data_IF_633790895456
#
_entry.id   IF_633790895456
#
_cell.length_a   1.000
_cell.length_b   1.000
_cell.length_c   1.000
_cell.angle_alpha   90.00
_cell.angle_beta   90.00
_cell.angle_gamma   90.00
#
_symmetry.space_group_name_H-M   'P 1'
#
loop_
_entity.id
_entity.type
_entity.pdbx_description
1 polymer ?
#
# COMPACT_ATOMS: atom_id res chain seq x y z
N UNK A 1 13.91 3.46 -6.18
CA UNK A 1 13.12 4.02 -7.53
C UNK A 1 12.51 2.39 -7.32
N UNK A 2 10.65 1.94 -7.50
CA UNK A 2 9.99 0.84 -7.60
C UNK A 2 10.93 0.11 -8.73
N UNK A 3 10.81 -0.87 -9.18
CA UNK A 3 11.27 -1.79 -10.02
C UNK A 3 10.16 -2.69 -10.01
N UNK A 4 9.62 -2.75 -12.09
CA UNK A 4 8.31 -3.48 -12.27
C UNK A 4 8.53 -4.85 -11.64
N UNK A 5 7.42 -6.10 -11.20
CA UNK A 5 7.24 -6.95 -11.20
C UNK A 5 7.30 -7.61 -11.49
N UNK A 6 7.98 -9.08 -12.23
CA UNK A 6 8.11 -10.05 -13.23
C UNK A 6 6.81 -10.47 -13.87
N UNK A 7 5.78 -10.46 -12.38
CA UNK A 7 4.36 -10.33 -13.07
C UNK A 7 3.80 -9.39 -14.17
N UNK A 8 4.00 -7.85 -13.84
CA UNK A 8 3.69 -7.05 -14.38
C UNK A 8 4.66 -6.76 -15.43
N UNK A 9 5.91 -7.48 -15.22
CA UNK A 9 6.79 -6.77 -16.74
C UNK A 9 5.95 -7.50 -17.88
N UNK A 10 4.75 -7.57 -18.32
CA UNK A 10 4.52 -7.72 -19.96
C UNK A 10 4.04 -6.67 -20.32
N UNK A 11 4.35 -6.49 -21.34
CA UNK A 11 3.82 -5.01 -23.05
C UNK A 11 2.31 -5.54 -23.16
N UNK A 12 1.96 -6.64 -22.83
CA UNK A 12 0.37 -6.53 -23.03
C UNK A 12 -0.66 -5.67 -22.04
N UNK A 13 0.17 -5.49 -20.30
CA UNK A 13 -0.54 -4.35 -19.56
C UNK A 13 -0.28 -3.60 -19.52
N UNK A 14 1.33 -2.80 -19.90
CA UNK A 14 1.28 -1.63 -19.98
C UNK A 14 1.36 -0.87 -20.90
N UNK A 15 1.36 -1.23 -21.99
CA UNK A 15 0.95 -0.79 -23.68
C UNK A 15 -0.25 -0.67 -24.01
N UNK A 16 -0.92 -1.98 -23.21
CA UNK A 16 -2.81 -2.28 -23.72
C UNK A 16 -2.81 -0.53 -23.70
N UNK A 17 -4.23 -0.30 -24.69
CA UNK A 17 -4.62 1.00 -24.57
C UNK A 17 -5.47 1.00 -23.13
N UNK A 18 -6.13 2.42 -22.75
CA UNK A 18 -6.89 2.85 -21.83
C UNK A 18 -8.47 2.79 -22.32
N UNK A 19 -9.42 1.34 -22.20
CA UNK A 19 -10.35 0.78 -22.79
C UNK A 19 -11.50 1.19 -21.87
N UNK A 20 -10.97 1.48 -20.19
CA UNK A 20 -12.28 2.37 -19.34
C UNK A 20 -12.53 3.58 -19.59
N UNK A 21 -13.58 3.68 -18.63
CA UNK A 21 -14.76 5.02 -19.00
C UNK A 21 -13.69 5.85 -17.77
N UNK A 22 -13.55 6.78 -17.27
CA UNK A 22 -13.12 7.81 -16.33
C UNK A 22 -14.14 9.40 -17.23
N UNK A 23 -14.57 9.81 -15.92
CA UNK A 23 -15.40 11.04 -15.40
C UNK A 23 -15.30 11.58 -13.77
N UNK A 24 -15.29 13.23 -13.78
CA UNK A 24 -15.27 13.63 -12.55
C UNK A 24 -16.38 12.86 -11.57
N UNK A 25 -17.89 12.61 -12.39
CA UNK A 25 -18.78 11.82 -11.55
C UNK A 25 -18.27 10.48 -11.09
N UNK A 26 -17.61 9.84 -12.00
CA UNK A 26 -17.23 8.20 -10.94
C UNK A 26 -16.00 8.23 -9.63
N UNK A 27 -15.41 9.54 -9.76
CA UNK A 27 -15.03 9.58 -8.78
C UNK A 27 -15.88 9.74 -7.11
N UNK A 28 -16.91 10.58 -7.42
CA UNK A 28 -18.20 10.24 -6.36
C UNK A 28 -18.87 9.16 -6.28
N UNK A 29 -18.75 8.19 -6.95
CA UNK A 29 -19.57 7.09 -7.13
C UNK A 29 -18.33 6.28 -6.75
N UNK A 30 -17.07 6.69 -7.08
CA UNK A 30 -15.69 5.15 -6.07
C UNK A 30 -15.52 5.72 -4.79
N UNK A 31 -15.45 6.77 -4.53
CA UNK A 31 -15.64 6.75 -2.96
C UNK A 31 -16.70 6.66 -2.30
N UNK A 32 -18.01 6.41 -2.69
CA UNK A 32 -19.69 6.19 -2.12
C UNK A 32 -20.11 5.18 -2.24
N UNK A 33 -20.24 4.33 -3.11
CA UNK A 33 -20.43 3.27 -3.74
C UNK A 33 -20.21 2.05 -4.41
N UNK A 34 -18.72 2.29 -4.56
CA UNK A 34 -18.43 1.00 -4.89
C UNK A 34 -17.33 0.29 -3.87
N UNK A 35 -17.96 -0.75 -3.64
CA UNK A 35 -17.35 -1.55 -2.32
C UNK A 35 -17.75 -3.13 -3.07
N UNK A 36 -16.65 -3.96 -2.79
CA UNK A 36 -17.28 -5.52 -2.35
C UNK A 36 -16.85 -5.85 -1.08
N UNK A 37 -18.48 -6.52 -0.73
CA UNK A 37 -18.62 -6.55 0.79
C UNK A 37 -17.97 -7.99 1.29
N UNK A 38 -17.42 -8.79 0.25
CA UNK A 38 -16.84 -10.24 0.34
C UNK A 38 -15.00 -9.60 0.62
N UNK A 39 -14.50 -8.68 -0.09
CA UNK A 39 -13.10 -8.09 -0.17
C UNK A 39 -13.04 -7.59 1.26
N UNK A 40 -14.16 -6.66 1.39
CA UNK A 40 -14.04 -6.15 2.88
C UNK A 40 -13.71 -7.23 3.83
N UNK A 41 -14.61 -7.92 3.86
CA UNK A 41 -14.52 -8.72 5.24
C UNK A 41 -13.60 -9.88 5.06
N UNK A 42 -12.80 -10.17 3.70
CA UNK A 42 -11.68 -10.45 3.91
C UNK A 42 -10.49 -9.91 4.31
N UNK A 43 -10.64 -8.55 4.01
CA UNK A 43 -9.29 -7.29 4.47
C UNK A 43 -9.31 -7.32 5.86
N UNK A 44 -10.66 -7.50 6.64
CA UNK A 44 -11.02 -7.42 8.37
C UNK A 44 -10.09 -8.09 8.44
N UNK A 45 -9.69 -9.73 8.09
CA UNK A 45 -8.64 -10.69 8.76
C UNK A 45 -7.38 -10.42 8.61
N UNK A 46 -6.97 -9.37 7.93
CA UNK A 46 -5.39 -9.13 7.90
C UNK A 46 -4.88 -7.85 9.70
N UNK A 47 -3.51 -8.44 9.34
CA UNK A 47 -3.22 -7.68 10.77
C UNK A 47 -2.96 -5.97 10.23
N UNK A 48 -1.96 -4.94 10.86
CA UNK A 48 -2.06 -3.80 10.65
C UNK A 48 -0.72 -3.61 8.99
N UNK A 49 0.10 -4.43 9.68
CA UNK A 49 1.30 -4.20 8.35
C UNK A 49 0.99 -5.17 7.08
N UNK A 50 -0.17 -6.29 6.99
CA UNK A 50 -0.48 -6.72 5.99
C UNK A 50 -1.36 -5.72 5.26
N UNK A 51 -2.33 -5.25 5.93
CA UNK A 51 -2.82 -4.40 5.03
C UNK A 51 -2.84 -3.41 4.67
N UNK A 52 -1.52 -2.81 5.15
CA UNK A 52 -0.43 -1.53 4.06
C UNK A 52 0.47 -2.18 3.32
N UNK A 53 0.87 -3.33 3.38
CA UNK A 53 1.46 -3.93 2.26
C UNK A 53 0.38 -4.36 1.25
N UNK A 54 -0.62 -4.66 1.53
CA UNK A 54 -1.59 -4.46 0.57
C UNK A 54 -2.08 -3.52 -0.55
N UNK A 55 -2.22 -2.53 0.64
CA UNK A 55 -2.64 -1.03 -0.17
C UNK A 55 -1.28 -0.32 -0.60
N UNK A 56 -0.37 -0.85 -0.77
CA UNK A 56 1.16 -0.62 -1.43
C UNK A 56 1.20 -1.22 -2.70
N UNK A 57 0.68 -2.71 -2.73
CA UNK A 57 0.85 -3.37 -3.76
C UNK A 57 -0.66 -3.26 -4.93
N UNK A 58 -1.27 -2.77 -4.24
CA UNK A 58 -2.75 -2.67 -4.92
C UNK A 58 -2.41 -1.07 -6.17
N UNK A 59 -1.86 -0.26 -5.71
CA UNK A 59 -1.57 0.86 -5.78
C UNK A 59 -0.07 0.50 -6.91
N UNK A 60 0.93 -0.52 -6.81
CA UNK A 60 1.66 -0.70 -7.63
C UNK A 60 0.81 -1.18 -8.82
N UNK A 61 -0.03 -2.13 -8.84
CA UNK A 61 -0.93 -2.21 -10.08
C UNK A 61 -1.57 -1.30 -11.15
N UNK A 62 -2.12 -0.22 -9.97
CA UNK A 62 -2.19 1.15 -10.63
C UNK A 62 -1.38 1.71 -11.50
N UNK A 63 -0.18 2.10 -10.70
CA UNK A 63 1.18 3.04 -11.36
C UNK A 63 1.41 1.90 -12.30
N UNK A 64 1.62 0.58 -12.20
CA UNK A 64 2.96 -0.23 -13.54
C UNK A 64 1.18 0.24 -14.70
N UNK A 65 0.33 0.23 -14.39
CA UNK A 65 -0.84 0.44 -15.56
C UNK A 65 -0.23 1.56 -16.12
N UNK A 66 -0.42 2.65 -15.48
CA UNK A 66 -0.13 4.23 -16.12
C UNK A 66 0.69 4.90 -16.73
N UNK A 67 1.77 4.03 -16.18
CA UNK A 67 3.96 4.75 -16.01
C UNK A 67 3.82 5.16 -17.51
N UNK A 68 3.81 4.31 -18.55
CA UNK A 68 3.72 4.52 -19.56
C UNK A 68 3.19 5.31 -20.16
N UNK A 69 2.12 6.09 -19.98
CA UNK A 69 0.80 6.74 -20.16
C UNK A 69 0.91 7.91 -19.89
N UNK A 70 1.55 8.25 -19.01
CA UNK A 70 1.82 9.99 -18.33
C UNK A 70 2.37 10.06 -17.04
N UNK A 71 2.94 11.33 -16.76
CA UNK A 71 3.78 11.32 -15.78
C UNK A 71 2.83 11.81 -13.68
N UNK A 72 3.18 9.92 -13.51
CA UNK A 72 2.43 9.71 -12.72
C UNK A 72 3.60 9.35 -11.19
N UNK A 73 4.93 10.03 -11.45
CA UNK A 73 5.88 9.59 -10.83
C UNK A 73 5.51 9.69 -9.04
N UNK A 74 4.30 11.33 -9.08
CA UNK A 74 4.26 11.32 -7.64
C UNK A 74 4.00 10.18 -7.23
N UNK A 75 2.90 9.62 -7.58
CA UNK A 75 2.14 8.28 -7.30
C UNK A 75 3.23 6.72 -6.77
N UNK A 76 4.11 7.13 -7.29
CA UNK A 76 5.59 5.94 -6.79
C UNK A 76 6.21 6.60 -5.36
N UNK A 77 6.19 7.84 -5.29
CA UNK A 77 6.79 8.31 -3.63
C UNK A 77 5.87 7.74 -2.64
N UNK A 78 4.15 7.71 -2.90
CA UNK A 78 3.34 7.35 -1.87
C UNK A 78 3.35 5.86 -1.68
N UNK A 79 3.72 5.12 -2.82
CA UNK A 79 3.81 3.61 -2.81
C UNK A 79 5.12 3.51 -1.93
N UNK A 80 6.19 3.72 -1.91
CA UNK A 80 7.27 4.08 -1.43
C UNK A 80 7.36 4.12 0.38
N UNK A 81 7.18 5.04 0.00
CA UNK A 81 6.54 5.70 1.58
C UNK A 81 6.14 4.29 1.96
N UNK A 82 4.92 3.62 1.67
CA UNK A 82 4.16 2.96 2.45
C UNK A 82 5.28 1.78 2.24
N UNK A 83 5.74 1.06 2.04
CA UNK A 83 7.02 0.48 1.76
C UNK A 83 7.78 0.07 2.76
N UNK A 84 8.37 1.47 3.13
CA UNK A 84 9.12 2.04 3.93
C UNK A 84 8.25 2.13 5.58
N UNK A 85 7.31 2.49 5.61
CA UNK A 85 6.05 2.54 6.98
C UNK A 85 5.98 1.05 7.66
N UNK A 86 5.92 0.22 6.40
CA UNK A 86 5.88 -1.48 7.17
C UNK A 86 6.48 -1.66 7.80
N UNK A 87 7.70 -1.27 7.24
CA UNK A 87 9.24 -1.33 8.21
C UNK A 87 9.47 -0.92 9.59
N UNK A 88 9.56 0.46 9.55
CA UNK A 88 8.97 1.74 10.72
C UNK A 88 8.76 2.58 10.46
N UNK A 89 7.50 3.09 11.18
CA UNK A 89 7.11 4.34 11.00
C UNK A 89 7.50 5.70 11.00
N UNK A 90 8.57 5.64 11.54
CA UNK A 90 9.91 6.61 11.97
C UNK A 90 10.50 6.67 10.52
N UNK A 91 10.20 6.24 9.41
CA UNK A 91 11.13 6.50 8.02
C UNK A 91 9.96 7.73 7.38
N UNK A 92 9.02 7.71 7.76
CA UNK A 92 7.65 8.44 6.89
C UNK A 92 7.16 9.78 8.04
N UNK A 93 7.45 10.72 7.27
CA UNK A 93 7.00 12.01 7.38
C UNK A 93 4.66 11.80 7.49
N UNK A 94 3.93 12.82 8.20
CA UNK A 94 3.24 12.88 8.06
C UNK A 94 2.97 13.47 7.03
N UNK A 95 1.87 13.25 6.16
CA UNK A 95 2.01 13.82 4.47
C UNK A 95 -0.01 13.83 4.66
N UNK A 96 -0.25 14.77 3.76
CA UNK A 96 -1.34 15.33 3.35
C UNK A 96 -1.67 14.96 2.18
N UNK A 97 -3.04 15.35 1.26
CA UNK A 97 -2.90 14.88 -0.24
C UNK A 97 -3.78 16.42 -0.38
N UNK A 98 -3.51 17.39 -1.24
CA UNK A 98 -4.20 18.56 -1.37
C UNK A 98 -5.03 18.00 -2.71
N UNK A 99 -6.49 18.24 -2.32
CA UNK A 99 -7.25 17.97 -4.05
C UNK A 99 -7.18 18.24 -4.95
N UNK A 100 -7.03 17.91 -5.81
CA UNK A 100 -6.62 18.64 -7.52
C UNK A 100 -8.85 18.49 -7.96
N UNK A 101 -9.70 19.62 -8.56
CA UNK A 101 -10.88 19.22 -8.36
C UNK A 101 -11.01 18.45 -10.22
N UNK A 102 -10.22 19.29 -11.00
CA UNK A 102 -9.50 18.50 -12.21
C UNK A 102 -9.59 17.36 -12.74
N UNK A 103 -10.26 16.95 -12.64
CA UNK A 103 -10.09 15.24 -12.76
C UNK A 103 -10.85 14.59 -13.94
N UNK A 104 -11.48 15.11 -14.87
CA UNK A 104 -12.40 14.28 -15.82
C UNK A 104 -11.37 13.40 -16.89
N UNK A 105 -10.00 13.58 -16.62
CA UNK A 105 -8.61 13.03 -17.19
C UNK A 105 -8.48 11.52 -16.43
N UNK A 106 -8.59 10.77 -17.95
CA UNK A 106 -8.58 9.42 -17.57
C UNK A 106 -7.80 8.55 -16.53
N UNK A 107 -6.40 9.14 -16.74
CA UNK A 107 -5.14 9.00 -15.59
C UNK A 107 -5.30 9.47 -14.71
N UNK A 108 -5.58 11.19 -14.66
CA UNK A 108 -5.03 12.12 -13.67
C UNK A 108 -6.40 11.84 -12.42
N UNK A 109 -7.40 11.29 -12.87
CA UNK A 109 -9.06 10.81 -12.11
C UNK A 109 -8.35 9.68 -11.42
N UNK A 110 -8.12 8.54 -12.02
CA UNK A 110 -7.55 7.29 -11.15
C UNK A 110 -6.54 7.46 -10.29
N UNK A 111 -5.16 8.54 -10.82
CA UNK A 111 -4.49 8.31 -10.02
C UNK A 111 -4.46 9.19 -8.61
N UNK A 112 -5.48 10.12 -8.75
CA UNK A 112 -5.70 11.18 -7.29
C UNK A 112 -7.04 10.18 -6.74
N UNK A 113 -7.72 9.02 -6.70
CA UNK A 113 -8.26 7.98 -6.17
C UNK A 113 -7.08 7.04 -5.20
N UNK A 114 -6.12 6.74 -6.34
CA UNK A 114 -5.28 6.21 -5.41
C UNK A 114 -4.38 6.45 -4.67
N UNK A 115 -3.93 8.03 -4.96
CA UNK A 115 -3.64 8.67 -3.70
C UNK A 115 -3.98 8.74 -2.72
N UNK A 116 -5.57 9.41 -2.57
CA UNK A 116 -6.09 9.69 -1.63
C UNK A 116 -6.74 8.55 -0.57
N UNK A 117 -6.94 6.86 -1.43
CA UNK A 117 -6.91 5.75 -0.78
C UNK A 117 -5.44 5.62 -0.18
N UNK A 118 -4.39 5.85 -0.51
CA UNK A 118 -3.18 6.02 -0.01
C UNK A 118 -3.04 6.41 1.62
N UNK A 119 -2.73 7.66 1.09
CA UNK A 119 -2.79 8.66 2.32
C UNK A 119 -4.39 8.21 3.29
N UNK A 120 -5.59 8.02 2.90
CA UNK A 120 -6.44 7.39 4.36
C UNK A 120 -5.75 5.91 4.78
N UNK A 121 -5.14 5.36 4.41
CA UNK A 121 -4.80 3.87 4.44
C UNK A 121 -3.61 4.03 5.58
N UNK A 122 -2.59 5.21 5.11
CA UNK A 122 -1.64 5.54 5.78
C UNK A 122 -1.66 6.53 6.93
N UNK A 123 -2.83 7.38 7.38
CA UNK A 123 -3.13 8.04 8.20
C UNK A 123 -3.86 7.21 9.30
N UNK A 124 -5.10 6.18 8.68
CA UNK A 124 -5.68 4.66 9.42
C UNK A 124 -4.27 4.12 10.34
N UNK A 125 -3.34 3.67 9.62
CA UNK A 125 -2.22 3.03 10.17
C UNK A 125 -1.25 3.76 11.43
N UNK A 126 -1.05 4.78 10.86
CA UNK A 126 -0.44 5.73 11.90
C UNK A 126 -1.01 5.26 13.15
N UNK A 127 -2.54 6.12 12.69
CA UNK A 127 -3.23 6.21 13.99
C UNK A 127 -3.71 4.61 14.47
N UNK A 128 -3.14 3.54 14.51
CA UNK A 128 -3.78 2.37 15.17
C UNK A 128 -4.98 2.00 14.75
N UNK A 129 -5.69 2.98 13.15
CA UNK A 129 -6.98 2.25 13.30
C UNK A 129 -7.32 0.61 12.51
N UNK A 130 -8.39 0.19 12.89
CA UNK A 130 -8.80 -0.95 11.66
C UNK A 130 -9.40 -0.28 10.72
N UNK A 131 -9.81 0.36 10.12
CA UNK A 131 -10.72 0.60 9.28
C UNK A 131 -9.99 0.83 7.78
N UNK A 132 -8.89 0.77 7.60
CA UNK A 132 -7.69 0.29 6.68
C UNK A 132 -8.67 -0.74 5.06
N UNK A 133 -9.18 -1.68 5.91
CA UNK A 133 -9.50 -2.61 4.95
C UNK A 133 -10.84 -1.50 3.99
N UNK A 134 -11.18 -0.91 4.94
CA UNK A 134 -12.36 0.25 3.38
C UNK A 134 -11.78 0.66 2.06
N UNK A 135 -10.41 0.46 2.67
CA UNK A 135 -9.65 2.05 1.49
C UNK A 135 -9.44 0.40 0.52
N UNK A 136 -8.96 -0.95 1.67
CA UNK A 136 -8.46 -2.07 0.27
C UNK A 136 -9.47 -2.25 -0.88
N UNK A 137 -10.69 -2.15 -0.29
CA UNK A 137 -11.75 -2.70 -0.94
C UNK A 137 -12.00 -1.57 -2.31
N UNK A 138 -11.96 -0.66 -1.87
CA UNK A 138 -12.18 0.30 -2.67
C UNK A 138 -10.88 0.52 -3.92
N UNK A 139 -9.29 0.34 -3.15
CA UNK A 139 -8.65 0.00 -4.43
C UNK A 139 -8.31 -1.29 -5.44
N UNK A 140 -8.32 -2.18 -4.36
CA UNK A 140 -8.62 -3.58 -5.71
C UNK A 140 -9.63 -3.23 -6.51
N UNK A 141 -10.91 -2.95 -5.88
CA UNK A 141 -11.53 -2.52 -7.16
C UNK A 141 -11.41 -1.87 -8.36
N UNK A 142 -10.61 -0.06 -8.15
CA UNK A 142 -10.06 0.16 -8.85
C UNK A 142 -9.13 -0.15 -10.19
N UNK A 143 -7.75 -0.83 -9.34
CA UNK A 143 -6.74 -1.44 -9.42
C UNK A 143 -7.34 -2.35 -10.32
N UNK A 144 -8.63 -3.39 -10.50
CA UNK A 144 -9.01 -4.74 -11.15
C UNK A 144 -9.94 -3.81 -12.39
N UNK A 145 -10.59 -2.51 -11.80
CA UNK A 145 -11.39 -1.53 -12.97
C UNK A 145 -10.53 -1.59 -14.26
N UNK A 146 -9.52 -1.10 -14.27
CA UNK A 146 -8.11 -0.46 -14.82
C UNK A 146 -7.31 -1.39 -15.91
N UNK A 147 -7.17 -2.49 -15.01
CA UNK A 147 -6.60 -3.48 -15.21
C UNK A 147 -7.00 -4.14 -16.72
N UNK A 148 -6.41 -4.43 -17.25
CA UNK A 148 -6.67 -4.80 -19.03
C UNK A 148 -6.67 -6.44 -19.23
N UNK A 149 -5.83 -7.42 -18.11
CA UNK A 149 -6.24 -8.38 -18.39
C UNK A 149 -6.90 -8.85 -16.54
N UNK A 150 -7.96 -8.93 -16.09
CA UNK A 150 -8.44 -9.03 -14.92
C UNK A 150 -8.43 -10.04 -14.36
N UNK A 151 -8.39 -11.21 -15.25
CA UNK A 151 -7.87 -12.34 -14.53
C UNK A 151 -6.56 -12.92 -14.45
N UNK A 152 -5.61 -12.31 -14.88
CA UNK A 152 -4.17 -12.13 -14.49
C UNK A 152 -4.39 -10.98 -12.73
N UNK A 153 -5.49 -10.56 -12.99
CA UNK A 153 -5.48 -9.83 -11.42
C UNK A 153 -5.85 -10.69 -10.22
N UNK A 154 -6.99 -10.84 -10.60
CA UNK A 154 -7.98 -11.64 -9.79
C UNK A 154 -7.40 -12.56 -9.56
N UNK A 155 -6.28 -13.77 -10.18
CA UNK A 155 -5.44 -14.74 -9.70
C UNK A 155 -4.24 -14.39 -8.75
N UNK A 156 -3.86 -13.15 -8.82
CA UNK A 156 -2.34 -11.93 -7.94
C UNK A 156 -3.42 -12.10 -6.83
N UNK A 157 -4.64 -11.15 -6.70
CA UNK A 157 -5.30 -11.18 -5.62
C UNK A 157 -4.95 -12.17 -4.73
N UNK A 158 -5.93 -13.55 -4.89
CA UNK A 158 -6.51 -14.12 -4.12
C UNK A 158 -5.25 -15.31 -4.05
N UNK A 159 -4.74 -15.12 -4.90
CA UNK A 159 -2.85 -15.61 -4.06
C UNK A 159 -2.35 -15.01 -2.94
N UNK A 160 -2.54 -13.37 -2.77
CA UNK A 160 -1.96 -12.81 -2.04
C UNK A 160 -2.75 -12.98 -0.88
N UNK A 161 -4.49 -13.04 -0.54
CA UNK A 161 -5.01 -13.38 -0.23
C UNK A 161 -4.91 -14.47 0.88
N UNK A 162 -4.95 -15.84 0.27
CA UNK A 162 -4.12 -16.73 0.57
C UNK A 162 -3.32 -17.09 1.44
N UNK A 163 -2.36 -16.67 0.92
CA UNK A 163 -0.96 -16.40 1.58
C UNK A 163 -1.27 -15.49 2.78
N UNK A 164 -1.83 -14.49 3.05
CA UNK A 164 -1.83 -13.75 4.17
C UNK A 164 -2.80 -13.68 4.90
N UNK A 165 -3.92 -14.44 5.33
CA UNK A 165 -4.77 -14.99 6.24
C UNK A 165 -4.35 -15.54 7.36
N UNK A 166 -3.42 -16.44 6.55
CA UNK A 166 -3.27 -17.50 7.53
C UNK A 166 -1.50 -16.99 8.35
N UNK A 167 -1.02 -15.95 7.50
CA UNK A 167 0.83 -16.17 8.42
C UNK A 167 0.49 -14.56 9.13
N UNK A 168 -0.49 -13.57 8.82
CA UNK A 168 -0.85 -12.11 8.92
C UNK A 168 -2.31 -12.10 9.45
N UNK A 169 -2.56 -12.78 10.40
CA UNK A 169 -4.54 -12.77 10.92
C UNK A 169 -3.87 -11.59 11.91
N UNK A 170 -5.32 -10.71 11.74
CA UNK A 170 -5.51 -10.20 12.90
C UNK A 170 -5.60 -10.34 14.40
N UNK A 171 -5.18 -9.46 15.04
CA UNK A 171 -4.29 -10.22 16.55
C UNK A 171 -5.29 -9.42 17.27
N UNK A 172 -6.10 -8.14 16.94
CA UNK A 172 -6.53 -7.95 17.99
C UNK A 172 -8.45 -7.87 18.00
N UNK A 173 -9.16 -8.44 19.38
CA UNK A 173 -10.20 -8.56 19.06
C UNK A 173 -11.30 -7.23 19.03
N UNK A 174 -12.07 -6.99 18.38
CA UNK A 174 -12.77 -6.07 17.43
C UNK A 174 -14.29 -5.57 18.60
N UNK A 175 -14.58 -6.84 19.12
CA UNK A 175 -15.46 -6.68 20.06
C UNK A 175 -15.15 -6.73 21.05
N UNK A 176 -14.39 -6.76 21.60
CA UNK A 176 -12.97 -6.48 23.27
C UNK A 176 -12.64 -4.52 22.70
N UNK A 177 -13.05 -3.73 22.85
CA UNK A 177 -12.80 -2.43 23.07
C UNK A 177 -11.76 -2.23 24.50
N UNK A 178 -11.44 -3.12 25.33
CA UNK A 178 -10.43 -3.19 25.79
C UNK A 178 -9.24 -2.82 25.35
N UNK A 179 -8.81 -3.17 24.38
CA UNK A 179 -7.31 -3.31 23.37
C UNK A 179 -7.47 -1.78 22.86
N UNK A 180 -8.66 -1.47 22.87
CA UNK A 180 -8.54 0.10 21.84
C UNK A 180 -8.94 1.12 23.60
N UNK A 181 -8.20 2.63 23.32
CA UNK A 181 -8.55 3.28 24.17
C UNK A 181 -9.92 3.76 23.78
N UNK A 182 -10.87 3.39 24.94
CA UNK A 182 -12.29 4.04 24.63
C UNK A 182 -12.72 5.68 24.30
N UNK A 183 -12.09 6.29 24.58
CA UNK A 183 -12.20 7.67 24.70
C UNK A 183 -11.70 8.42 23.17
N UNK A 184 -12.49 8.09 22.00
CA UNK A 184 -12.27 8.58 20.93
C UNK A 184 -11.49 8.28 20.00
N UNK A 185 -10.27 7.70 20.25
CA UNK A 185 -9.27 7.05 19.21
C UNK A 185 -8.74 5.69 19.54
N UNK A 186 -9.41 4.81 18.88
CA UNK A 186 -8.65 3.39 19.05
C UNK A 186 -7.22 3.56 18.24
N UNK A 187 -6.54 3.55 19.42
CA UNK A 187 -5.12 3.39 18.97
C UNK A 187 -4.12 1.87 19.10
N UNK A 188 -3.83 0.70 18.27
CA UNK A 188 -3.41 -0.28 18.33
C UNK A 188 -1.69 0.03 17.70
N UNK A 189 -1.03 -0.78 19.04
CA UNK A 189 0.49 -0.27 18.44
C UNK A 189 1.00 -1.64 17.36
N UNK A 190 0.99 -1.46 15.98
CA UNK A 190 1.41 -2.21 14.90
C UNK A 190 3.44 -2.33 15.12
N UNK A 191 3.92 -1.98 15.88
CA UNK A 191 5.31 -2.16 15.90
C UNK A 191 6.03 -3.16 16.31
N UNK A 192 5.20 -4.53 16.46
CA UNK A 192 5.59 -5.40 16.91
C UNK A 192 5.03 -6.56 16.03
N UNK A 193 4.00 -6.50 15.23
CA UNK A 193 3.92 -6.93 13.88
C UNK A 193 5.35 -7.28 13.02
N UNK A 194 5.28 -8.38 12.45
CA UNK A 194 6.52 -8.65 11.73
C UNK A 194 6.60 -7.83 10.21
N UNK A 195 6.83 -6.96 9.57
CA UNK A 195 7.30 -6.31 8.64
C UNK A 195 7.09 -7.47 6.92
N UNK A 196 6.41 -7.27 6.14
CA UNK A 196 6.52 -7.89 4.60
C UNK A 196 7.12 -7.29 3.65
N UNK A 197 7.75 -7.62 3.55
CA UNK A 197 8.81 -7.45 2.23
C UNK A 197 8.12 -7.39 0.68
N UNK A 198 8.40 -6.78 -0.02
CA UNK A 198 7.52 -6.48 -1.40
C UNK A 198 7.57 -7.84 -1.90
N UNK A 199 8.62 -8.44 -1.99
CA UNK A 199 8.57 -9.75 -2.75
C UNK A 199 7.65 -10.89 -2.39
N UNK A 200 7.12 -10.86 -1.41
CA UNK A 200 5.80 -11.76 -0.72
C UNK A 200 4.70 -11.52 -1.70
N UNK A 201 4.30 -10.16 -1.79
CA UNK A 201 3.30 -9.65 -3.01
C UNK A 201 3.75 -10.11 -4.27
N UNK A 202 4.84 -9.58 -4.82
CA UNK A 202 4.60 -9.83 -6.47
C UNK A 202 5.47 -11.31 -7.09
N UNK A 203 6.55 -12.05 -5.99
CA UNK A 203 7.66 -12.81 -6.55
C UNK A 203 6.47 -14.39 -5.71
N UNK A 204 6.11 -14.86 -6.84
CA UNK A 204 5.05 -16.29 -7.11
C UNK A 204 6.28 -17.38 -5.61
N UNK A 205 7.40 -17.67 -5.98
CA UNK A 205 8.78 -18.42 -5.40
C UNK A 205 9.07 -17.77 -4.35
N UNK A 206 8.85 -16.64 -3.86
CA UNK A 206 9.17 -15.56 -2.48
C UNK A 206 8.68 -16.31 -1.10
N UNK A 207 10.03 -17.25 -0.67
CA UNK A 207 9.81 -17.90 1.05
C UNK A 207 9.95 -16.61 1.62
N UNK A 208 8.81 -17.25 2.47
CA UNK A 208 9.21 -15.79 4.26
C UNK A 208 9.77 -16.53 5.11
N UNK A 209 11.04 -16.81 4.53
CA UNK A 209 11.79 -16.78 6.26
C UNK A 209 12.60 -15.83 6.68
N UNK A 210 13.28 -15.98 7.93
CA UNK A 210 13.71 -14.64 8.60
C UNK A 210 14.75 -14.38 7.52
N UNK A 211 15.97 -15.08 7.17
CA UNK A 211 17.08 -14.35 6.19
C UNK A 211 16.50 -13.91 4.62
N UNK A 212 14.95 -14.32 3.85
CA UNK A 212 14.87 -13.80 2.52
C UNK A 212 14.04 -12.49 2.69
N UNK A 213 13.51 -12.43 4.26
CA UNK A 213 12.65 -11.19 4.65
C UNK A 213 13.72 -10.30 4.87
N UNK A 214 14.62 -10.14 5.79
CA UNK A 214 16.22 -9.71 6.34
C UNK A 214 16.35 -8.88 4.83
N UNK A 215 17.00 -10.02 4.13
CA UNK A 215 17.95 -9.34 3.02
C UNK A 215 16.68 -8.44 1.84
N UNK A 216 15.79 -8.98 1.95
CA UNK A 216 14.65 -8.35 0.99
C UNK A 216 14.73 -6.76 1.67
N UNK A 217 13.86 -6.81 2.98
CA UNK A 217 13.74 -5.25 3.61
C UNK A 217 15.28 -4.50 3.48
N UNK A 218 16.25 -5.23 3.80
CA UNK A 218 17.63 -4.08 3.69
C UNK A 218 17.84 -3.87 2.00
N UNK A 219 17.47 -4.15 0.99
CA UNK A 219 17.59 -4.47 -0.39
C UNK A 219 17.17 -3.16 -0.86
N UNK A 220 15.14 -3.74 -0.13
CA UNK A 220 14.24 -2.35 -0.40
C UNK A 220 15.33 -0.87 0.34
N UNK A 221 15.50 -0.80 1.51
CA UNK A 221 15.78 0.35 2.04
C UNK A 221 17.14 0.87 1.62
N UNK A 222 18.46 0.19 0.95
CA UNK A 222 19.91 0.75 0.55
C UNK A 222 18.80 1.34 -0.57
N UNK A 223 17.86 0.91 -1.25
CA UNK A 223 17.83 1.52 -2.73
C UNK A 223 16.83 3.00 -2.77
N UNK A 224 16.44 3.09 -1.27
CA UNK A 224 15.18 4.32 -1.21
C UNK A 224 16.15 5.12 -1.28
N UNK A 225 15.61 6.23 -1.84
CA UNK A 225 16.33 7.63 -1.97
C UNK A 225 15.35 8.56 -1.19
N UNK A 226 15.58 8.83 0.21
CA UNK A 226 14.84 10.14 0.91
C UNK A 226 15.00 11.49 0.53
N UNK A 227 15.87 11.68 -0.63
CA UNK A 227 16.72 12.73 -0.93
C UNK A 227 15.09 12.94 -2.59
N UNK A 228 15.36 12.03 -2.78
CA UNK A 228 14.01 12.36 -4.25
C UNK A 228 12.77 11.98 -3.94
N UNK A 229 12.44 11.25 -2.01
CA UNK A 229 11.07 11.30 -2.11
C UNK A 229 11.02 12.30 -0.28
N UNK A 230 10.53 13.50 -0.88
CA UNK A 230 10.05 14.31 0.05
C UNK A 230 9.00 13.86 1.14
N UNK A 231 8.86 13.04 1.39
CA UNK A 231 7.32 12.13 1.79
C UNK A 231 8.28 11.26 2.99
N UNK A 232 9.61 11.25 2.51
CA UNK A 232 10.53 10.76 3.72
C UNK A 232 11.24 11.25 4.71
N UNK A 233 11.84 10.84 6.15
CA UNK A 233 12.22 11.51 6.63
C UNK A 233 13.84 10.96 6.77
N UNK A 234 14.71 12.46 6.82
CA UNK A 234 16.16 12.13 6.75
C UNK A 234 16.75 11.48 7.91
N UNK A 235 17.68 10.66 7.60
CA UNK A 235 18.44 10.27 9.02
C UNK A 235 18.53 10.38 10.30
N UNK A 236 18.54 12.25 10.27
CA UNK A 236 19.05 12.84 11.25
C UNK A 236 18.12 12.86 12.11
N UNK A 237 16.52 13.02 11.27
CA UNK A 237 15.24 13.00 11.93
C UNK A 237 14.82 11.75 12.41
N UNK A 238 15.11 10.33 11.86
CA UNK A 238 14.69 9.89 12.37
C UNK A 238 15.18 9.29 14.01
N UNK A 239 16.60 9.07 13.92
CA UNK A 239 17.45 9.34 14.93
C UNK A 239 17.16 10.35 16.15
N UNK A 240 16.70 11.47 15.66
CA UNK A 240 15.85 12.58 16.42
C UNK A 240 14.35 11.99 17.22
N UNK A 241 14.16 11.01 16.30
CA UNK A 241 12.67 10.40 17.16
C UNK A 241 12.87 9.44 17.95
N UNK A 242 14.53 8.96 17.66
CA UNK A 242 14.65 7.59 18.55
C UNK A 242 14.89 6.33 17.48
N UNK A 243 15.16 6.36 16.56
CA UNK A 243 15.35 4.80 15.72
C UNK A 243 16.59 4.48 16.49
N UNK A 244 16.66 3.00 16.85
CA UNK A 244 17.64 2.37 16.89
C UNK A 244 18.37 1.99 15.67
N UNK A 245 19.03 1.82 15.62
CA UNK A 245 20.17 1.16 14.06
C UNK A 245 20.43 2.22 13.40
N UNK A 246 20.94 1.67 12.36
CA UNK A 246 21.90 2.69 11.02
C UNK A 246 20.26 3.02 10.10
N UNK A 247 19.77 4.29 10.33
CA UNK A 247 18.64 4.38 8.93
C UNK A 247 19.30 3.92 7.64
N UNK A 248 17.96 3.45 6.99
CA UNK A 248 17.99 3.51 5.23
C UNK A 248 18.84 1.86 5.54
N UNK A 249 18.73 1.54 6.78
CA UNK A 249 19.62 -0.51 6.89
C UNK A 249 18.60 -1.16 7.54
N UNK A 250 18.22 -2.16 7.19
CA UNK A 250 17.09 -3.63 7.70
C UNK A 250 18.26 -4.75 8.23
N UNK A 251 18.03 -4.64 10.04
CA UNK A 251 19.40 -5.46 10.35
C UNK A 251 20.71 -5.09 11.05
N UNK A 252 21.17 -3.80 10.14
CA UNK A 252 22.22 -3.11 10.22
C UNK A 252 22.23 -3.21 11.43
N UNK A 253 23.54 -3.89 12.06
CA UNK A 253 23.75 -3.12 13.47
C UNK A 253 24.82 -1.85 13.61
#
# INVERSE_FOLDING_TARGET
>A
MLKIPDILNNTSFYDAELDYKWNSDMRYEWDEKVSNSKLFNIFLKLNHKASIGMAAALAEWIYWRLHKKDDIYILSKYIETLWADIIDKRYVKKWEFEFNPDEDDIIHGVKTIAIESLERSNRNYLNGRYNISAELDGQAMLARYICPDKNLFDTWLEDCIRKLIPLFPVKYDRDNPSEYNKDDDPYYDSSHEQPIPREFFFSPDFELTSKNTQEALDNFLINLSYKDNDLLNTPETMLAEGFIGTPYRYGGK
#
